data_IF_456647182202
#
_entry.id   IF_456647182202
#
_cell.length_a   1.000
_cell.length_b   1.000
_cell.length_c   1.000
_cell.angle_alpha   90.00
_cell.angle_beta   90.00
_cell.angle_gamma   90.00
#
_symmetry.space_group_name_H-M   'P 1'
#
loop_
_entity.id
_entity.type
_entity.pdbx_description
1 polymer ?
#
# COMPACT_ATOMS: atom_id res chain seq x y z
N UNK A 1 -20.88 -15.96 -16.81
CA UNK A 1 -21.65 -15.95 -15.74
C UNK A 1 -20.89 -15.64 -14.59
N UNK A 2 -20.73 -14.27 -13.74
CA UNK A 2 -20.18 -14.22 -12.31
C UNK A 2 -21.40 -13.48 -11.23
N UNK A 3 -21.79 -14.61 -10.71
CA UNK A 3 -22.79 -14.31 -9.76
C UNK A 3 -22.62 -13.51 -8.83
N UNK A 4 -21.73 -13.38 -8.31
CA UNK A 4 -20.70 -12.82 -7.04
C UNK A 4 -19.32 -11.95 -7.77
N UNK A 5 -19.53 -10.33 -6.96
CA UNK A 5 -17.76 -9.87 -7.46
C UNK A 5 -18.21 -8.93 -8.93
N UNK A 6 -16.93 -8.54 -9.06
CA UNK A 6 -16.83 -8.14 -10.27
C UNK A 6 -15.73 -8.84 -11.68
N UNK A 7 -16.96 -8.45 -13.07
CA UNK A 7 -15.86 -9.62 -13.84
C UNK A 7 -14.60 -8.62 -14.70
N UNK A 8 -13.71 -9.47 -14.33
CA UNK A 8 -12.03 -9.54 -15.09
C UNK A 8 -12.10 -8.86 -16.56
N UNK A 9 -11.47 -7.25 -16.50
CA UNK A 9 -11.48 -7.28 -18.24
C UNK A 9 -12.71 -6.19 -18.39
N UNK A 10 -13.73 -6.25 -17.39
CA UNK A 10 -14.72 -5.27 -17.90
C UNK A 10 -14.37 -3.45 -17.45
N UNK A 11 -14.60 -2.46 -18.34
CA UNK A 11 -14.02 -1.36 -18.16
C UNK A 11 -15.11 -0.71 -17.09
N UNK A 12 -16.25 -0.94 -16.82
CA UNK A 12 -17.50 -0.16 -15.61
C UNK A 12 -16.43 -0.87 -14.30
N UNK A 13 -15.93 -2.14 -14.29
CA UNK A 13 -15.92 -2.95 -12.89
C UNK A 13 -14.74 -1.87 -11.64
N UNK A 14 -13.77 -1.32 -12.73
CA UNK A 14 -13.16 -0.62 -11.38
C UNK A 14 -13.82 0.37 -10.89
N UNK A 15 -14.34 1.38 -11.75
CA UNK A 15 -15.26 2.62 -11.06
C UNK A 15 -16.37 2.27 -10.44
N UNK A 16 -17.03 0.94 -10.45
CA UNK A 16 -17.74 0.08 -9.34
C UNK A 16 -17.55 -0.48 -8.77
N UNK A 17 -16.02 -0.74 -8.26
CA UNK A 17 -15.29 -1.16 -7.21
C UNK A 17 -15.03 -0.02 -6.18
N UNK A 18 -14.79 0.89 -6.51
CA UNK A 18 -14.40 2.09 -6.18
C UNK A 18 -15.74 2.99 -5.26
N UNK A 19 -16.67 2.99 -5.86
CA UNK A 19 -17.30 3.37 -5.25
C UNK A 19 -18.00 2.34 -4.03
N UNK A 20 -17.85 1.26 -4.70
CA UNK A 20 -18.39 -0.25 -3.37
C UNK A 20 -17.16 0.03 -1.82
N UNK A 21 -15.98 0.29 -2.31
CA UNK A 21 -14.83 0.18 -1.11
C UNK A 21 -15.13 1.89 -0.13
N UNK A 22 -15.60 2.24 -1.19
CA UNK A 22 -15.83 4.08 -0.50
C UNK A 22 -16.79 3.57 0.78
N UNK A 23 -17.23 2.82 0.45
CA UNK A 23 -18.27 2.90 1.77
C UNK A 23 -17.71 2.33 3.05
N UNK A 24 -16.37 1.78 3.39
CA UNK A 24 -15.87 1.38 4.18
C UNK A 24 -15.07 3.17 4.97
N UNK A 25 -14.79 4.34 4.17
CA UNK A 25 -14.01 5.10 4.20
C UNK A 25 -15.37 5.99 4.94
N UNK A 26 -16.51 5.77 4.78
CA UNK A 26 -17.51 6.69 4.99
C UNK A 26 -18.04 6.44 6.17
N UNK A 27 -18.49 4.89 6.63
CA UNK A 27 -18.27 4.04 8.18
C UNK A 27 -17.56 4.24 8.53
N UNK A 28 -16.06 4.41 8.44
CA UNK A 28 -15.10 4.99 9.57
C UNK A 28 -14.93 6.61 9.92
N UNK A 29 -15.48 7.00 9.41
CA UNK A 29 -15.78 8.70 8.96
C UNK A 29 -16.86 8.84 10.22
N UNK A 30 -18.25 8.46 9.65
CA UNK A 30 -19.06 8.21 10.99
C UNK A 30 -19.06 7.69 12.29
N UNK A 31 -18.39 6.73 12.54
CA UNK A 31 -18.16 6.14 13.58
C UNK A 31 -17.39 7.33 14.40
N UNK A 32 -16.16 8.17 14.48
CA UNK A 32 -15.47 9.09 14.64
C UNK A 32 -14.19 8.40 15.25
N UNK A 33 -13.48 7.69 14.39
CA UNK A 33 -12.45 7.17 14.54
C UNK A 33 -11.40 8.00 14.45
N UNK A 34 -10.26 8.40 15.28
CA UNK A 34 -9.18 9.57 15.11
C UNK A 34 -8.35 8.07 14.46
N UNK A 35 -7.58 9.13 13.10
CA UNK A 35 -6.12 8.77 12.65
C UNK A 35 -5.12 9.54 13.22
N UNK A 36 -4.42 10.02 12.35
CA UNK A 36 -2.90 10.72 11.84
C UNK A 36 -3.56 12.01 11.99
N UNK A 37 -3.16 12.86 12.81
CA UNK A 37 -3.41 14.98 12.25
C UNK A 37 -1.96 15.00 11.34
N UNK A 38 -2.42 15.44 10.62
CA UNK A 38 -1.46 15.92 9.48
C UNK A 38 -1.25 17.51 9.51
N UNK A 39 -2.37 18.63 10.27
CA UNK A 39 -2.15 19.53 10.52
C UNK A 39 -3.38 19.71 11.23
N UNK A 40 -2.66 19.90 12.33
CA UNK A 40 -3.69 19.90 14.11
C UNK A 40 -4.70 21.05 13.66
N UNK A 41 -6.01 20.34 14.32
CA UNK A 41 -8.09 20.60 14.14
C UNK A 41 -7.75 20.93 12.46
N UNK A 42 -7.28 20.44 11.39
CA UNK A 42 -7.24 21.02 9.88
C UNK A 42 -7.30 19.81 9.19
N UNK A 43 -6.92 19.09 9.38
CA UNK A 43 -6.25 17.33 8.27
C UNK A 43 -6.14 16.35 9.26
N UNK A 44 -6.88 15.44 9.41
CA UNK A 44 -6.63 14.34 9.97
C UNK A 44 -6.45 12.79 8.71
N UNK A 45 -5.96 12.21 8.83
CA UNK A 45 -5.84 10.79 7.97
C UNK A 45 -6.30 9.59 8.76
N UNK A 46 -6.79 9.02 8.54
CA UNK A 46 -7.38 7.59 9.02
C UNK A 46 -7.18 6.46 8.09
N UNK A 47 -7.27 6.30 7.12
CA UNK A 47 -7.44 5.74 5.91
C UNK A 47 -6.71 6.05 4.40
N UNK A 48 -6.25 4.99 3.76
CA UNK A 48 -5.89 5.53 2.29
C UNK A 48 -6.48 4.10 1.62
N UNK A 49 -6.94 4.57 0.73
CA UNK A 49 -7.58 3.13 -0.01
C UNK A 49 -7.29 3.48 -1.70
N UNK A 50 -6.54 2.17 -2.10
CA UNK A 50 -5.93 2.10 -3.81
C UNK A 50 -6.22 1.06 -4.15
N UNK A 51 -7.56 0.72 -4.34
CA UNK A 51 -8.26 -0.45 -5.30
C UNK A 51 -8.72 -1.71 -4.15
N UNK A 52 -7.97 -2.60 -3.99
CA UNK A 52 -8.15 -3.38 -3.15
C UNK A 52 -6.94 -3.57 -1.80
N UNK A 53 -6.41 -2.64 -2.13
CA UNK A 53 -5.37 -2.44 -0.71
C UNK A 53 -6.14 -1.62 0.37
N UNK A 54 -6.08 -1.63 1.31
CA UNK A 54 -6.34 -0.67 2.17
C UNK A 54 -5.28 -0.62 3.23
N UNK A 55 -5.06 0.92 4.12
CA UNK A 55 -3.95 1.32 5.05
C UNK A 55 -4.72 1.82 5.69
N UNK A 56 -4.91 1.61 7.41
CA UNK A 56 -5.18 2.62 8.36
C UNK A 56 -4.06 2.76 9.26
N UNK A 57 -4.47 4.11 9.42
CA UNK A 57 -3.02 4.98 10.30
C UNK A 57 -3.98 5.38 11.38
N UNK A 58 -3.48 5.37 12.31
CA UNK A 58 -3.47 5.74 14.11
C UNK A 58 -1.98 6.29 14.77
N UNK A 59 -2.10 7.04 15.83
CA UNK A 59 -1.13 7.53 16.43
C UNK A 59 -1.08 6.75 17.58
N UNK A 60 -2.61 5.73 17.78
CA UNK A 60 -2.24 4.90 19.25
C UNK A 60 -2.20 3.19 18.79
N UNK A 61 -1.68 2.64 19.70
CA UNK A 61 -1.89 0.53 19.60
C UNK A 61 -3.90 0.46 19.63
N UNK A 62 -4.58 1.41 20.77
CA UNK A 62 -5.93 1.05 21.14
C UNK A 62 -6.60 1.85 19.64
N UNK A 63 -6.56 2.88 19.30
CA UNK A 63 -6.63 2.93 17.77
C UNK A 63 -6.85 2.45 16.97
N UNK A 64 -6.26 2.13 16.59
CA UNK A 64 -5.50 1.25 15.31
C UNK A 64 -6.31 -0.14 15.48
N UNK A 65 -6.31 -0.83 16.81
CA UNK A 65 -7.21 -1.92 17.35
C UNK A 65 -8.44 -1.49 16.58
N UNK A 66 -9.43 -0.37 17.34
CA UNK A 66 -10.42 0.02 16.78
C UNK A 66 -10.72 0.27 15.28
N UNK A 67 -9.97 0.71 15.04
CA UNK A 67 -9.98 0.26 13.44
C UNK A 67 -10.13 -0.78 12.34
N UNK A 68 -9.30 -1.24 13.36
CA UNK A 68 -9.28 -2.92 12.49
C UNK A 68 -10.85 -3.72 12.88
N UNK A 69 -11.36 -3.36 14.28
CA UNK A 69 -12.54 -3.84 14.81
C UNK A 69 -13.54 -3.43 13.61
N UNK A 70 -13.67 -2.29 13.52
CA UNK A 70 -14.83 -1.60 12.62
C UNK A 70 -14.38 -1.90 11.08
N UNK A 71 -13.27 -2.27 10.81
CA UNK A 71 -12.92 -2.55 8.89
C UNK A 71 -13.06 -3.89 9.28
N UNK A 72 -13.01 -4.78 9.78
CA UNK A 72 -13.61 -6.18 9.78
C UNK A 72 -15.32 -6.27 9.94
N UNK A 73 -16.08 -5.88 10.39
CA UNK A 73 -17.78 -5.57 10.83
C UNK A 73 -18.08 -5.01 9.42
N UNK A 74 -17.85 -3.91 9.24
CA UNK A 74 -18.15 -3.04 8.01
C UNK A 74 -17.77 -4.12 6.68
N UNK A 75 -16.55 -4.76 6.50
CA UNK A 75 -16.16 -5.65 5.19
C UNK A 75 -17.22 -7.47 5.64
N UNK A 76 -17.34 -7.39 6.81
CA UNK A 76 -18.63 -8.78 6.84
C UNK A 76 -19.79 -8.45 6.48
N UNK A 77 -20.47 -6.75 6.71
CA UNK A 77 -21.50 -6.62 6.20
C UNK A 77 -21.51 -6.19 4.67
N UNK A 78 -20.23 -6.19 3.96
CA UNK A 78 -20.27 -5.99 2.67
C UNK A 78 -19.58 -7.21 1.83
N UNK A 79 -19.94 -8.37 2.69
CA UNK A 79 -19.34 -9.90 1.90
C UNK A 79 -17.92 -9.20 1.33
N UNK A 80 -17.08 -8.69 1.75
CA UNK A 80 -15.78 -8.75 1.86
C UNK A 80 -15.12 -9.48 2.59
N UNK A 81 -13.98 -10.42 2.10
CA UNK A 81 -12.87 -10.91 3.08
C UNK A 81 -11.68 -10.48 3.40
N UNK A 82 -11.46 -10.40 4.46
CA UNK A 82 -10.16 -9.70 4.55
C UNK A 82 -8.88 -10.89 4.10
N UNK A 83 -7.75 -11.11 3.74
CA UNK A 83 -6.78 -11.68 3.76
C UNK A 83 -5.81 -11.41 4.63
N UNK A 84 -5.77 -12.28 5.76
CA UNK A 84 -5.31 -12.10 7.02
C UNK A 84 -3.30 -12.32 6.85
N UNK A 85 -3.64 -13.09 5.96
CA UNK A 85 -1.77 -13.64 5.43
C UNK A 85 -1.30 -12.54 5.23
N UNK A 86 -1.40 -11.40 4.23
CA UNK A 86 -1.08 -10.20 3.71
C UNK A 86 -1.07 -9.11 4.41
N UNK A 87 -2.34 -8.81 5.62
CA UNK A 87 -2.83 -7.94 6.49
C UNK A 87 -1.58 -8.06 7.18
N UNK A 88 -0.63 -6.63 7.26
CA UNK A 88 0.12 -6.67 8.74
C UNK A 88 0.28 -5.17 9.36
N UNK A 89 1.17 -5.42 10.37
CA UNK A 89 0.87 -3.99 10.99
C UNK A 89 2.57 -3.49 11.10
N UNK A 90 2.81 -2.35 10.69
CA UNK A 90 3.56 -1.45 11.01
C UNK A 90 3.90 -0.20 11.79
N UNK A 91 4.52 -0.91 12.93
CA UNK A 91 4.74 0.74 14.13
C UNK A 91 6.10 1.35 13.83
N UNK A 92 5.75 2.48 13.25
CA UNK A 92 6.77 3.59 12.88
C UNK A 92 7.34 4.08 14.31
N UNK A 93 8.42 4.30 14.50
CA UNK A 93 9.01 4.76 16.25
C UNK A 93 10.66 5.33 15.82
N UNK A 94 11.32 5.84 16.17
CA UNK A 94 12.62 6.36 16.52
C UNK A 94 13.47 5.27 16.95
N UNK A 95 12.67 3.89 17.73
CA UNK A 95 13.84 3.38 18.27
C UNK A 95 13.09 2.82 19.57
N UNK A 96 12.98 1.22 20.33
CA UNK A 96 12.43 0.92 21.11
C UNK A 96 11.99 -0.85 20.72
N UNK A 97 12.06 -1.05 21.59
CA UNK A 97 11.34 -2.55 21.42
C UNK A 97 9.19 -2.41 21.53
N UNK A 98 9.08 -3.30 21.22
CA UNK A 98 7.28 -3.31 21.13
C UNK A 98 6.96 -3.42 22.35
N UNK A 99 5.94 -2.99 22.53
CA UNK A 99 5.51 -2.88 24.51
C UNK A 99 4.60 -4.30 23.94
N UNK A 100 4.19 -4.89 25.92
CA UNK A 100 3.52 -5.94 25.61
C UNK A 100 1.93 -5.51 25.38
N UNK A 101 1.59 -4.46 25.09
CA UNK A 101 -0.02 -4.13 24.63
C UNK A 101 0.10 -3.30 23.56
N UNK A 102 1.23 -3.66 22.30
CA UNK A 102 1.49 -3.51 21.13
C UNK A 102 0.94 -4.99 20.37
N UNK A 103 0.14 -5.36 20.13
CA UNK A 103 -0.54 -6.36 19.33
C UNK A 103 -1.72 -6.64 19.02
N UNK A 104 -1.98 -6.66 17.76
CA UNK A 104 -3.19 -6.40 17.12
C UNK A 104 -3.99 -7.31 16.80
N UNK A 105 -5.19 -7.70 16.53
CA UNK A 105 -6.29 -9.10 16.35
C UNK A 105 -7.14 -8.32 14.88
N UNK A 106 -7.41 -9.52 14.40
CA UNK A 106 -7.86 -9.14 13.12
C UNK A 106 -9.25 -10.14 13.11
N UNK A 107 -10.10 -10.43 13.68
CA UNK A 107 -11.41 -11.48 13.56
C UNK A 107 -10.84 -12.91 14.60
N UNK A 108 -10.09 -11.99 15.78
CA UNK A 108 -9.54 -12.98 16.56
C UNK A 108 -7.94 -14.16 16.18
N UNK A 109 -8.10 -13.61 15.21
CA UNK A 109 -6.23 -13.63 14.80
C UNK A 109 -5.57 -13.31 15.02
N UNK A 110 -4.54 -13.28 15.53
CA UNK A 110 -3.26 -12.27 15.86
C UNK A 110 -2.44 -11.86 14.13
N UNK A 111 -2.52 -10.42 14.26
CA UNK A 111 -1.86 -9.87 13.03
C UNK A 111 0.36 -9.90 13.38
N UNK A 112 0.55 -10.13 12.28
CA UNK A 112 1.84 -9.86 12.58
C UNK A 112 2.45 -8.41 12.31
N UNK A 113 3.44 -8.09 13.12
CA UNK A 113 4.12 -6.99 13.18
C UNK A 113 5.40 -6.70 12.80
N UNK A 114 5.83 -6.25 11.73
CA UNK A 114 6.65 -6.03 10.58
C UNK A 114 7.58 -4.82 10.63
N UNK A 115 9.20 -5.21 10.41
CA UNK A 115 9.62 -3.98 10.31
C UNK A 115 9.81 -3.78 8.99
N UNK A 116 9.44 -3.72 7.70
CA UNK A 116 9.49 -3.51 6.73
C UNK A 116 8.36 -4.23 5.64
N UNK A 117 7.74 -3.46 5.21
CA UNK A 117 6.69 -3.66 4.23
C UNK A 117 6.36 -3.05 3.02
N UNK A 118 6.09 -4.04 1.62
CA UNK A 118 6.12 -2.98 0.60
C UNK A 118 4.68 -3.01 0.01
N UNK A 119 4.78 -1.25 0.26
CA UNK A 119 3.43 -0.86 -0.21
C UNK A 119 3.59 -0.32 -1.68
N UNK A 120 2.36 -0.46 -2.44
CA UNK A 120 2.54 0.48 -4.28
C UNK A 120 3.61 0.05 -4.69
N UNK A 121 4.64 -0.95 -4.37
CA UNK A 121 5.88 -1.24 -5.17
C UNK A 121 6.75 -0.54 -4.57
N UNK A 122 6.82 0.28 -3.10
CA UNK A 122 7.88 0.81 -2.46
C UNK A 122 8.15 0.75 -1.49
N UNK A 123 9.47 -0.20 -0.85
CA UNK A 123 9.52 -0.54 0.50
C UNK A 123 9.52 0.51 1.61
N UNK A 124 8.67 0.38 3.07
CA UNK A 124 8.63 1.00 3.75
C UNK A 124 9.23 0.38 5.37
N UNK A 125 10.01 1.17 5.78
CA UNK A 125 10.78 0.70 6.70
C UNK A 125 10.40 1.44 8.23
N UNK A 126 9.83 0.73 9.61
CA UNK A 126 9.89 1.08 10.73
C UNK A 126 10.75 2.70 11.24
N UNK A 127 12.04 2.32 10.77
CA UNK A 127 12.69 3.88 10.82
C UNK A 127 12.33 4.98 9.87
N UNK A 128 11.46 5.08 9.36
CA UNK A 128 11.16 6.05 7.98
C UNK A 128 12.50 6.17 7.15
N UNK A 129 13.37 5.24 7.09
CA UNK A 129 14.11 5.08 6.17
C UNK A 129 13.97 4.99 4.44
N UNK A 130 14.33 6.42 3.96
CA UNK A 130 13.88 5.69 2.70
C UNK A 130 15.15 4.49 1.90
N UNK A 131 16.22 4.51 2.21
CA UNK A 131 17.19 3.95 1.89
C UNK A 131 16.91 2.46 1.17
N UNK A 132 15.75 1.91 2.08
CA UNK A 132 15.72 0.19 1.78
C UNK A 132 15.05 0.78 0.19
N UNK A 133 13.78 1.64 0.27
CA UNK A 133 13.12 1.37 -1.14
C UNK A 133 13.65 2.04 -1.87
N UNK A 134 14.73 2.94 -1.62
CA UNK A 134 15.97 3.72 -2.89
C UNK A 134 16.64 2.41 -3.66
N UNK A 135 17.47 1.44 -2.68
CA UNK A 135 18.23 0.62 -3.13
C UNK A 135 17.52 -0.37 -3.89
N UNK A 136 16.15 -0.64 -3.30
CA UNK A 136 15.39 -1.50 -4.00
C UNK A 136 14.73 -1.64 -5.07
N UNK A 137 14.32 -0.04 -5.83
CA UNK A 137 14.67 0.30 -6.86
C UNK A 137 15.67 0.49 -7.91
N UNK A 138 16.77 1.08 -7.49
CA UNK A 138 17.84 0.57 -7.90
C UNK A 138 18.24 -0.36 -8.67
N UNK A 139 18.30 -1.64 -7.58
CA UNK A 139 18.55 -3.24 -7.82
C UNK A 139 16.52 -3.46 -9.39
N UNK A 140 15.99 -2.96 -9.58
CA UNK A 140 14.72 -3.00 -10.07
C UNK A 140 15.28 -2.47 -11.46
N UNK A 141 16.28 -0.77 -11.48
CA UNK A 141 16.42 -0.31 -12.74
C UNK A 141 18.04 -0.93 -13.50
N UNK A 142 18.35 -1.32 -12.44
CA UNK A 142 19.40 -1.90 -13.24
C UNK A 142 19.37 -3.37 -13.79
N UNK A 143 17.99 -3.69 -13.55
CA UNK A 143 18.03 -5.04 -14.54
C UNK A 143 16.69 -4.69 -15.60
N UNK A 144 16.38 -3.78 -15.36
CA UNK A 144 15.56 -3.45 -16.90
C UNK A 144 16.60 -2.56 -17.83
N UNK A 145 17.32 -2.35 -17.01
CA UNK A 145 18.56 -1.54 -17.99
C UNK A 145 19.50 -2.75 -18.67
N UNK A 146 19.90 -4.04 -18.37
CA UNK A 146 20.77 -5.12 -18.43
C UNK A 146 19.50 -5.80 -19.55
N UNK A 147 18.07 -5.51 -18.93
CA UNK A 147 17.22 -6.53 -20.49
C UNK A 147 17.17 -5.40 -22.16
N UNK A 148 17.03 -3.92 -20.95
CA UNK A 148 17.30 -3.06 -22.29
C UNK A 148 18.16 -3.27 -23.28
N UNK A 149 19.77 -3.49 -22.67
CA UNK A 149 20.72 -3.30 -23.67
C UNK A 149 20.70 -4.77 -24.53
N UNK A 150 20.54 -5.67 -23.22
CA UNK A 150 20.12 -7.32 -24.40
C UNK A 150 19.12 -7.38 -25.73
N UNK A 151 18.06 -6.90 -25.58
CA UNK A 151 17.24 -6.25 -26.58
C UNK A 151 17.59 -5.03 -27.64
N UNK A 152 18.71 -4.32 -27.80
CA UNK A 152 18.92 -3.25 -28.29
C UNK A 152 20.35 -3.43 -28.64
N UNK A 153 20.88 -5.16 -28.42
CA UNK A 153 22.18 -5.29 -29.03
C UNK A 153 22.20 -5.93 -30.14
N UNK A 154 21.05 -6.17 -30.74
CA UNK A 154 20.26 -7.07 -32.05
C UNK A 154 20.05 -5.53 -32.75
N UNK A 155 20.32 -4.54 -32.46
CA UNK A 155 19.36 -3.34 -33.27
C UNK A 155 20.34 -2.07 -33.73
N UNK A 156 20.52 -2.15 -35.07
CA UNK A 156 22.08 -1.25 -35.44
C UNK A 156 21.60 -0.04 -35.24
N UNK A 157 20.25 1.51 -34.17
CA UNK A 157 19.96 2.07 -34.02
C UNK A 157 19.99 2.37 -33.03
N UNK A 158 21.00 3.51 -32.63
CA UNK A 158 21.50 4.25 -31.10
C UNK A 158 20.17 4.89 -30.50
N UNK A 159 19.50 5.78 -31.80
CA UNK A 159 17.66 6.59 -31.29
C UNK A 159 17.30 5.58 -30.82
N UNK A 160 17.11 4.27 -31.40
CA UNK A 160 15.67 3.06 -29.83
C UNK A 160 16.63 3.14 -28.93
N UNK A 161 17.90 3.14 -28.76
CA UNK A 161 18.38 2.99 -27.30
C UNK A 161 17.87 3.73 -26.57
N UNK A 162 17.88 4.87 -26.38
CA UNK A 162 17.48 6.15 -25.83
C UNK A 162 15.92 6.03 -25.67
N UNK A 163 15.34 5.95 -26.89
CA UNK A 163 13.84 5.73 -26.41
C UNK A 163 13.03 3.97 -25.86
N UNK A 164 13.90 3.41 -25.71
CA UNK A 164 13.81 2.12 -24.79
C UNK A 164 13.92 2.26 -23.46
N UNK A 165 15.33 3.18 -22.87
CA UNK A 165 15.71 3.65 -21.65
C UNK A 165 14.58 4.42 -21.20
N UNK A 166 14.33 5.40 -22.10
CA UNK A 166 13.48 6.49 -21.35
C UNK A 166 12.24 5.95 -21.39
N UNK A 167 11.38 4.82 -22.06
CA UNK A 167 10.17 4.44 -22.01
C UNK A 167 10.46 3.05 -20.73
N UNK A 168 10.78 2.08 -20.64
CA UNK A 168 11.22 0.98 -19.91
C UNK A 168 12.14 1.58 -18.74
N UNK A 169 13.32 1.36 -18.83
CA UNK A 169 14.25 2.35 -17.48
C UNK A 169 14.13 3.47 -16.41
N UNK A 170 13.77 4.41 -17.16
CA UNK A 170 13.50 5.64 -16.28
C UNK A 170 12.20 5.74 -15.40
N UNK A 171 10.91 5.58 -15.86
CA UNK A 171 9.91 5.47 -15.18
C UNK A 171 10.24 4.25 -13.85
N UNK A 172 10.98 2.91 -14.24
CA UNK A 172 11.65 2.35 -12.92
C UNK A 172 12.01 2.31 -12.32
N UNK A 173 13.46 4.03 -12.42
CA UNK A 173 14.08 4.51 -11.52
C UNK A 173 13.53 5.38 -11.34
N UNK A 174 12.73 6.22 -11.60
CA UNK A 174 11.91 7.82 -11.15
C UNK A 174 10.60 7.57 -10.36
N UNK A 175 10.19 5.81 -9.97
CA UNK A 175 9.28 5.55 -9.33
C UNK A 175 9.34 5.79 -8.25
N UNK A 176 7.97 6.91 -7.37
CA UNK A 176 7.82 7.37 -6.01
C UNK A 176 9.01 8.21 -6.07
N UNK A 177 9.68 9.26 -6.77
CA UNK A 177 10.85 9.54 -6.62
C UNK A 177 10.32 10.97 -6.03
N UNK A 178 9.34 11.43 -5.96
CA UNK A 178 8.47 12.83 -5.12
C UNK A 178 8.47 12.37 -3.68
N UNK A 179 9.12 11.13 -3.03
CA UNK A 179 9.12 10.62 -1.69
C UNK A 179 10.81 10.59 -0.93
N UNK A 180 11.56 10.84 -2.78
CA UNK A 180 13.17 10.35 -2.09
C UNK A 180 13.91 11.96 -2.57
#
# INVERSE_FOLDING_TARGET
DCPVGLRQGCILSPVLFLFFINEIAASVDENGIHGIQLLPGLVELFILLFADDIVLLSDTARGLQNQLNLLNDVCKNLFLNINKDKTKVMVFRKGGFLARNEKWTLNGVDLEVVNEYTYLGFVFTTRMSLKRGVDALAVKGRRACVDCIRHISKLSDISCFFKIFDTQVQPVLLYSSEMW
#
